data_IF_310550945998
#
_entry.id   IF_310550945998
#
_cell.length_a   1.000
_cell.length_b   1.000
_cell.length_c   1.000
_cell.angle_alpha   90.00
_cell.angle_beta   90.00
_cell.angle_gamma   90.00
#
_symmetry.space_group_name_H-M   'P 1'
#
loop_
_entity.id
_entity.type
_entity.pdbx_description
1 polymer ?
2 non-polymer ?
3 non-polymer ?
4 non-polymer ?
5 water ?
#
# COMPACT_ATOMS: atom_id res chain seq x y z
N UNK A 1 5.20 -1.32 -15.78
CA UNK A 1 5.47 -2.10 -14.51
C UNK A 1 6.53 -1.39 -13.69
N UNK A 2 6.64 -1.74 -12.42
CA UNK A 2 7.74 -1.24 -11.59
C UNK A 2 8.36 -2.45 -10.89
N UNK A 3 9.60 -2.28 -10.46
CA UNK A 3 10.42 -3.35 -9.92
C UNK A 3 11.15 -2.89 -8.67
N UNK A 4 11.39 -3.83 -7.75
CA UNK A 4 12.26 -3.58 -6.61
C UNK A 4 13.02 -4.89 -6.27
N UNK A 5 14.36 -4.78 -6.14
CA UNK A 5 15.22 -5.87 -5.74
C UNK A 5 15.76 -5.70 -4.31
N UNK A 6 15.65 -6.74 -3.52
CA UNK A 6 16.16 -6.68 -2.19
C UNK A 6 17.68 -6.87 -2.15
N UNK A 7 18.21 -7.55 -3.13
CA UNK A 7 19.62 -7.83 -3.19
C UNK A 7 20.33 -6.49 -3.49
N UNK A 8 21.13 -6.05 -2.53
CA UNK A 8 21.84 -4.75 -2.64
C UNK A 8 20.99 -3.53 -2.27
N UNK A 9 19.78 -3.77 -1.81
CA UNK A 9 18.89 -2.65 -1.50
C UNK A 9 19.43 -1.79 -0.39
N UNK A 10 19.15 -0.49 -0.52
CA UNK A 10 19.46 0.48 0.53
C UNK A 10 18.39 1.58 0.57
N UNK A 11 18.54 2.55 1.49
CA UNK A 11 17.44 3.53 1.53
C UNK A 11 17.16 4.26 0.21
N UNK A 12 18.21 4.48 -0.55
CA UNK A 12 18.10 5.16 -1.82
C UNK A 12 17.38 4.31 -2.86
N UNK A 13 17.77 3.05 -3.02
CA UNK A 13 17.13 2.27 -4.05
C UNK A 13 15.63 1.97 -3.68
N UNK A 14 15.35 1.86 -2.40
CA UNK A 14 13.98 1.73 -1.96
C UNK A 14 13.21 3.03 -2.32
N UNK A 15 13.78 4.20 -2.01
CA UNK A 15 13.07 5.44 -2.33
C UNK A 15 12.84 5.58 -3.82
N UNK A 16 13.76 5.10 -4.64
CA UNK A 16 13.55 5.12 -6.07
C UNK A 16 12.38 4.24 -6.48
N UNK A 17 12.26 3.08 -5.83
CA UNK A 17 11.13 2.20 -6.07
C UNK A 17 9.81 2.89 -5.73
N UNK A 18 9.72 3.53 -4.59
CA UNK A 18 8.51 4.08 -4.13
C UNK A 18 8.18 5.26 -5.06
N UNK A 19 9.21 6.00 -5.47
CA UNK A 19 8.98 7.06 -6.50
C UNK A 19 8.44 6.50 -7.83
N UNK A 20 9.00 5.40 -8.33
CA UNK A 20 8.49 4.71 -9.52
C UNK A 20 7.03 4.24 -9.32
N UNK A 21 6.75 3.68 -8.14
CA UNK A 21 5.38 3.19 -7.83
C UNK A 21 4.39 4.40 -7.89
N UNK A 22 4.73 5.47 -7.23
CA UNK A 22 3.87 6.66 -7.31
C UNK A 22 3.68 7.12 -8.77
N UNK A 23 4.75 7.14 -9.55
CA UNK A 23 4.74 7.74 -10.90
C UNK A 23 4.03 6.87 -11.88
N UNK A 24 3.82 5.60 -11.52
CA UNK A 24 3.13 4.66 -12.36
C UNK A 24 1.61 4.77 -12.22
N UNK A 25 1.13 5.49 -11.23
CA UNK A 25 -0.29 5.61 -10.98
C UNK A 25 -0.84 6.85 -11.72
N UNK A 26 -1.86 6.64 -12.56
CA UNK A 26 -2.34 7.75 -13.42
C UNK A 26 -3.22 8.73 -12.67
N UNK A 27 -3.19 9.98 -13.12
CA UNK A 27 -3.99 11.02 -12.53
C UNK A 27 -4.09 12.12 -13.62
N UNK A 28 -5.18 12.87 -13.59
CA UNK A 28 -5.35 14.00 -14.54
C UNK A 28 -5.42 15.33 -13.80
N UNK A 29 -5.56 15.33 -12.47
CA UNK A 29 -5.70 16.53 -11.66
C UNK A 29 -4.83 16.35 -10.39
N UNK A 30 -4.31 17.46 -9.86
CA UNK A 30 -3.84 17.55 -8.47
C UNK A 30 -4.78 18.41 -7.64
N UNK A 31 -4.92 18.02 -6.40
CA UNK A 31 -5.69 18.76 -5.45
C UNK A 31 -4.75 19.18 -4.37
N UNK A 32 -4.61 20.49 -4.19
CA UNK A 32 -3.62 21.06 -3.29
C UNK A 32 -2.23 20.47 -3.55
N UNK A 33 -1.96 20.29 -4.83
CA UNK A 33 -0.70 19.87 -5.29
C UNK A 33 -0.32 18.35 -5.06
N UNK A 34 -1.35 17.60 -4.68
CA UNK A 34 -1.28 16.14 -4.47
C UNK A 34 -2.06 15.44 -5.57
N UNK A 35 -1.44 14.52 -6.35
CA UNK A 35 -2.11 13.72 -7.34
C UNK A 35 -3.40 13.07 -6.86
N UNK A 36 -4.46 13.27 -7.66
CA UNK A 36 -5.78 12.73 -7.37
C UNK A 36 -5.97 11.48 -8.18
N UNK A 37 -6.03 10.33 -7.52
CA UNK A 37 -6.24 9.13 -8.30
C UNK A 37 -7.58 9.15 -9.01
N UNK A 38 -7.61 8.39 -10.08
CA UNK A 38 -8.81 8.40 -10.93
C UNK A 38 -10.03 7.74 -10.32
N UNK A 39 -11.23 8.22 -10.68
CA UNK A 39 -12.44 7.52 -10.33
C UNK A 39 -12.47 6.06 -10.78
N UNK A 40 -12.07 5.76 -12.00
CA UNK A 40 -12.10 4.40 -12.47
C UNK A 40 -11.27 4.30 -13.70
N UNK A 41 -10.87 3.06 -14.01
CA UNK A 41 -10.08 2.75 -15.16
C UNK A 41 -10.68 1.43 -15.60
N UNK A 42 -10.89 1.28 -16.91
CA UNK A 42 -11.54 0.07 -17.45
C UNK A 42 -10.53 -0.91 -17.98
N UNK A 43 -10.85 -2.19 -17.78
CA UNK A 43 -10.01 -3.27 -18.25
C UNK A 43 -8.64 -3.42 -17.59
N UNK A 44 -7.70 -3.84 -18.40
CA UNK A 44 -6.42 -4.27 -17.90
C UNK A 44 -5.64 -3.13 -17.34
N UNK A 45 -5.93 -1.91 -17.85
CA UNK A 45 -5.12 -0.78 -17.48
C UNK A 45 -5.36 -0.39 -16.05
N UNK A 46 -6.37 -0.97 -15.43
CA UNK A 46 -6.66 -0.71 -14.04
C UNK A 46 -5.52 -1.26 -13.13
N UNK A 47 -4.68 -2.16 -13.61
CA UNK A 47 -3.77 -2.92 -12.67
C UNK A 47 -2.32 -2.65 -13.01
N UNK A 48 -1.55 -2.22 -12.02
CA UNK A 48 -0.12 -2.09 -12.11
C UNK A 48 0.48 -3.40 -11.59
N UNK A 49 1.47 -3.88 -12.32
CA UNK A 49 2.33 -5.03 -11.91
C UNK A 49 3.62 -4.57 -11.25
N UNK A 50 3.83 -4.99 -9.99
CA UNK A 50 5.06 -4.76 -9.28
C UNK A 50 5.85 -6.01 -9.21
N UNK A 51 7.05 -6.00 -9.76
CA UNK A 51 7.93 -7.14 -9.73
C UNK A 51 8.86 -7.02 -8.56
N UNK A 52 8.74 -7.94 -7.58
CA UNK A 52 9.52 -7.86 -6.35
C UNK A 52 10.45 -9.06 -6.29
N UNK A 53 11.73 -8.82 -5.99
CA UNK A 53 12.72 -9.87 -5.91
C UNK A 53 13.33 -9.92 -4.55
N UNK A 54 13.32 -11.14 -3.99
CA UNK A 54 13.96 -11.35 -2.72
C UNK A 54 15.47 -11.34 -2.84
N UNK A 55 16.11 -11.38 -1.69
CA UNK A 55 17.58 -11.35 -1.69
C UNK A 55 18.28 -12.39 -2.57
N UNK A 56 17.73 -13.60 -2.66
CA UNK A 56 18.23 -14.64 -3.58
C UNK A 56 17.78 -14.50 -5.01
N UNK A 57 16.99 -13.48 -5.32
CA UNK A 57 16.67 -13.28 -6.75
C UNK A 57 15.38 -13.94 -7.24
N UNK A 58 14.71 -14.65 -6.35
CA UNK A 58 13.35 -15.18 -6.60
C UNK A 58 12.33 -14.05 -6.61
N UNK A 59 11.28 -14.23 -7.34
CA UNK A 59 10.37 -13.12 -7.66
C UNK A 59 8.91 -13.47 -7.60
N UNK A 60 8.15 -12.51 -7.09
CA UNK A 60 6.71 -12.53 -7.29
C UNK A 60 6.28 -11.23 -8.06
N UNK A 61 5.16 -11.31 -8.76
CA UNK A 61 4.55 -10.10 -9.34
C UNK A 61 3.28 -9.82 -8.63
N UNK A 62 3.13 -8.59 -8.16
CA UNK A 62 1.99 -8.17 -7.37
C UNK A 62 1.11 -7.26 -8.23
N UNK A 63 -0.17 -7.57 -8.27
CA UNK A 63 -1.18 -6.68 -8.97
C UNK A 63 -1.82 -5.70 -8.06
N UNK A 64 -1.71 -4.41 -8.46
CA UNK A 64 -2.19 -3.29 -7.73
C UNK A 64 -3.21 -2.46 -8.58
N UNK A 65 -4.34 -2.24 -7.97
CA UNK A 65 -5.43 -1.44 -8.51
C UNK A 65 -4.98 0.06 -8.44
N UNK A 66 -4.87 0.68 -9.63
CA UNK A 66 -4.26 2.02 -9.71
C UNK A 66 -5.21 3.15 -9.26
N UNK A 67 -6.44 2.84 -8.99
CA UNK A 67 -7.41 3.81 -8.50
C UNK A 67 -7.39 3.94 -7.01
N UNK A 68 -6.87 2.90 -6.30
CA UNK A 68 -6.91 2.96 -4.85
C UNK A 68 -5.62 2.40 -4.12
N UNK A 69 -4.68 1.93 -4.88
CA UNK A 69 -3.36 1.33 -4.48
C UNK A 69 -3.64 0.04 -3.68
N UNK A 70 -4.81 -0.59 -3.90
CA UNK A 70 -5.09 -1.88 -3.26
C UNK A 70 -4.40 -3.01 -3.95
N UNK A 71 -3.78 -3.89 -3.18
CA UNK A 71 -3.18 -5.08 -3.78
C UNK A 71 -4.33 -6.08 -3.99
N UNK A 72 -4.42 -6.59 -5.19
CA UNK A 72 -5.51 -7.52 -5.59
C UNK A 72 -5.06 -9.02 -5.45
N UNK A 73 -3.80 -9.25 -5.70
CA UNK A 73 -3.23 -10.62 -5.78
C UNK A 73 -1.85 -10.60 -6.30
N UNK A 74 -1.30 -11.79 -6.54
CA UNK A 74 0.10 -11.89 -6.95
C UNK A 74 0.31 -13.21 -7.67
N UNK A 75 1.35 -13.27 -8.41
CA UNK A 75 1.82 -14.43 -9.12
C UNK A 75 3.14 -14.91 -8.53
N UNK A 76 3.19 -16.18 -8.18
CA UNK A 76 4.44 -16.78 -7.68
C UNK A 76 4.72 -18.08 -8.47
N UNK A 77 5.76 -18.03 -9.30
CA UNK A 77 6.04 -19.02 -10.33
C UNK A 77 4.86 -19.26 -11.28
N UNK A 78 4.14 -20.36 -11.12
CA UNK A 78 3.08 -20.67 -12.08
C UNK A 78 1.72 -20.68 -11.37
N UNK A 79 1.65 -20.15 -10.15
CA UNK A 79 0.43 -20.07 -9.42
C UNK A 79 0.08 -18.64 -9.13
N UNK A 80 -1.16 -18.28 -9.42
CA UNK A 80 -1.67 -16.99 -9.04
C UNK A 80 -2.47 -17.09 -7.81
N UNK A 81 -2.46 -16.03 -7.00
CA UNK A 81 -3.24 -15.97 -5.78
C UNK A 81 -4.02 -14.62 -5.72
N UNK A 82 -5.29 -14.63 -5.33
CA UNK A 82 -6.14 -13.47 -5.26
C UNK A 82 -6.87 -13.46 -3.98
N UNK A 83 -7.11 -12.26 -3.45
CA UNK A 83 -7.96 -12.10 -2.29
C UNK A 83 -9.40 -12.59 -2.60
N UNK A 84 -10.09 -12.97 -1.55
CA UNK A 84 -11.47 -13.53 -1.61
C UNK A 84 -12.42 -12.33 -1.50
N UNK A 85 -12.48 -11.60 -2.61
CA UNK A 85 -13.30 -10.34 -2.68
C UNK A 85 -13.60 -10.02 -4.13
N UNK A 86 -14.72 -9.33 -4.33
CA UNK A 86 -15.12 -9.15 -5.77
C UNK A 86 -14.18 -8.36 -6.65
N UNK A 87 -13.52 -7.38 -6.06
CA UNK A 87 -12.54 -6.59 -6.82
C UNK A 87 -11.41 -7.43 -7.26
N UNK A 88 -10.96 -8.39 -6.44
CA UNK A 88 -9.87 -9.28 -6.87
C UNK A 88 -10.29 -10.32 -7.86
N UNK A 89 -11.50 -10.84 -7.67
CA UNK A 89 -12.06 -11.76 -8.65
C UNK A 89 -12.13 -11.04 -10.00
N UNK A 90 -12.60 -9.79 -10.03
CA UNK A 90 -12.56 -9.03 -11.31
C UNK A 90 -11.14 -8.91 -11.86
N UNK A 91 -10.18 -8.52 -11.03
CA UNK A 91 -8.77 -8.43 -11.46
C UNK A 91 -8.27 -9.71 -12.09
N UNK A 92 -8.73 -10.85 -11.55
CA UNK A 92 -8.25 -12.16 -12.06
C UNK A 92 -8.72 -12.43 -13.48
N UNK A 93 -9.64 -11.58 -13.98
CA UNK A 93 -10.05 -11.65 -15.37
C UNK A 93 -9.01 -11.04 -16.24
N UNK A 94 -8.18 -10.16 -15.67
CA UNK A 94 -7.22 -9.42 -16.48
C UNK A 94 -5.75 -9.78 -16.27
N UNK A 95 -5.35 -10.13 -15.04
CA UNK A 95 -3.91 -10.31 -14.80
C UNK A 95 -3.56 -11.75 -14.41
N UNK A 96 -2.40 -12.19 -14.82
CA UNK A 96 -1.85 -13.56 -14.49
C UNK A 96 -2.66 -14.68 -15.06
N UNK A 97 -3.40 -14.41 -16.14
CA UNK A 97 -4.21 -15.48 -16.76
C UNK A 97 -3.42 -16.68 -17.26
N UNK A 98 -2.13 -16.50 -17.46
CA UNK A 98 -1.22 -17.52 -17.94
C UNK A 98 -0.73 -18.46 -16.78
N UNK A 99 -1.11 -18.19 -15.51
CA UNK A 99 -0.80 -19.07 -14.41
C UNK A 99 -1.41 -20.42 -14.73
N UNK A 100 -0.71 -21.48 -14.36
CA UNK A 100 -1.24 -22.84 -14.50
C UNK A 100 -2.38 -23.11 -13.53
N UNK A 101 -2.39 -22.47 -12.38
CA UNK A 101 -3.54 -22.58 -11.49
C UNK A 101 -3.70 -21.30 -10.70
N UNK A 102 -4.91 -21.10 -10.26
CA UNK A 102 -5.29 -19.94 -9.54
C UNK A 102 -5.90 -20.32 -8.20
N UNK A 103 -5.29 -19.84 -7.11
CA UNK A 103 -5.79 -19.98 -5.78
C UNK A 103 -6.43 -18.72 -5.25
N UNK A 104 -7.62 -18.86 -4.70
CA UNK A 104 -8.23 -17.77 -4.03
C UNK A 104 -7.84 -17.94 -2.57
N UNK A 105 -7.22 -16.92 -2.05
CA UNK A 105 -6.85 -16.91 -0.63
C UNK A 105 -8.12 -16.96 0.22
N UNK A 106 -8.03 -17.48 1.43
CA UNK A 106 -9.23 -17.65 2.31
C UNK A 106 -9.50 -16.42 3.18
N UNK A 107 -9.26 -15.25 2.61
CA UNK A 107 -9.61 -14.03 3.26
C UNK A 107 -9.60 -12.90 2.19
N UNK A 108 -10.31 -11.85 2.52
CA UNK A 108 -10.19 -10.58 1.79
C UNK A 108 -8.91 -9.84 2.20
N UNK A 109 -8.66 -8.71 1.54
CA UNK A 109 -7.41 -7.98 1.72
C UNK A 109 -7.45 -6.85 2.72
N UNK A 110 -8.51 -6.64 3.41
CA UNK A 110 -8.44 -5.54 4.36
C UNK A 110 -7.75 -5.90 5.66
N UNK A 111 -7.15 -4.88 6.26
CA UNK A 111 -6.35 -5.12 7.45
C UNK A 111 -7.01 -5.93 8.52
N UNK A 112 -8.27 -5.65 8.85
CA UNK A 112 -8.97 -6.44 9.89
C UNK A 112 -8.95 -7.97 9.58
N UNK A 113 -9.35 -8.35 8.40
CA UNK A 113 -9.35 -9.76 8.02
C UNK A 113 -7.99 -10.40 7.97
N UNK A 114 -7.01 -9.68 7.41
CA UNK A 114 -5.62 -10.18 7.38
C UNK A 114 -5.04 -10.41 8.76
N UNK A 115 -5.33 -9.53 9.72
CA UNK A 115 -4.83 -9.62 11.08
C UNK A 115 -5.45 -10.81 11.75
N UNK A 116 -6.73 -11.03 11.49
CA UNK A 116 -7.44 -12.24 12.00
C UNK A 116 -6.75 -13.50 11.49
N UNK A 117 -6.49 -13.57 10.19
CA UNK A 117 -5.83 -14.71 9.60
C UNK A 117 -4.43 -14.91 10.09
N UNK A 118 -3.69 -13.82 10.25
CA UNK A 118 -2.33 -13.86 10.73
C UNK A 118 -2.22 -14.18 12.20
N UNK A 119 -3.24 -13.84 12.97
CA UNK A 119 -3.27 -14.12 14.37
C UNK A 119 -2.67 -13.02 15.24
N UNK A 120 -2.45 -11.86 14.64
CA UNK A 120 -1.86 -10.77 15.38
C UNK A 120 -2.16 -9.41 14.70
N UNK A 121 -2.29 -8.36 15.49
CA UNK A 121 -2.49 -7.04 14.83
C UNK A 121 -1.18 -6.55 14.16
N UNK A 122 -1.29 -5.60 13.27
CA UNK A 122 -0.06 -5.21 12.69
C UNK A 122 0.87 -4.33 13.55
N UNK A 123 0.37 -3.84 14.68
CA UNK A 123 1.21 -3.22 15.71
C UNK A 123 2.29 -4.13 16.22
N UNK A 124 2.10 -5.43 16.07
CA UNK A 124 3.01 -6.40 16.61
C UNK A 124 3.86 -7.03 15.55
N UNK A 125 3.72 -6.62 14.27
CA UNK A 125 4.45 -7.29 13.18
C UNK A 125 5.53 -6.32 12.69
N UNK A 126 6.81 -6.69 12.84
CA UNK A 126 7.91 -5.83 12.40
C UNK A 126 7.85 -5.63 10.91
N UNK A 127 8.12 -4.38 10.49
CA UNK A 127 8.26 -4.07 9.06
C UNK A 127 9.60 -3.44 8.79
N UNK A 128 9.97 -3.42 7.53
CA UNK A 128 11.30 -3.05 7.10
C UNK A 128 11.66 -3.77 5.85
N UNK A 129 12.85 -3.49 5.37
CA UNK A 129 13.39 -4.16 4.16
C UNK A 129 13.67 -5.68 4.43
N UNK A 130 14.28 -5.98 5.59
CA UNK A 130 14.39 -7.46 5.88
C UNK A 130 13.02 -8.18 5.93
N UNK A 131 12.02 -7.55 6.51
CA UNK A 131 10.65 -8.08 6.62
C UNK A 131 10.06 -8.26 5.22
N UNK A 132 10.31 -7.32 4.33
CA UNK A 132 9.89 -7.44 2.91
C UNK A 132 10.51 -8.59 2.20
N UNK A 133 11.80 -8.78 2.39
CA UNK A 133 12.46 -9.96 1.83
C UNK A 133 11.85 -11.27 2.37
N UNK A 134 11.55 -11.33 3.68
CA UNK A 134 10.89 -12.51 4.22
C UNK A 134 9.50 -12.69 3.58
N UNK A 135 8.79 -11.57 3.37
CA UNK A 135 7.39 -11.63 2.92
C UNK A 135 7.36 -12.25 1.54
N UNK A 136 8.24 -11.81 0.66
CA UNK A 136 8.31 -12.25 -0.70
C UNK A 136 8.59 -13.73 -0.66
N UNK A 137 9.56 -14.12 0.18
CA UNK A 137 9.94 -15.52 0.31
C UNK A 137 8.78 -16.41 0.75
N UNK A 138 8.01 -15.93 1.71
CA UNK A 138 6.88 -16.63 2.18
C UNK A 138 5.84 -16.84 1.09
N UNK A 139 5.65 -15.79 0.32
CA UNK A 139 4.57 -15.82 -0.69
C UNK A 139 4.90 -16.72 -1.84
N UNK A 140 6.17 -17.13 -1.95
CA UNK A 140 6.57 -18.04 -3.02
C UNK A 140 5.91 -19.44 -2.92
N UNK A 141 5.60 -19.85 -1.71
CA UNK A 141 4.91 -21.13 -1.53
C UNK A 141 3.75 -20.97 -0.59
N UNK A 142 2.62 -21.51 -1.03
CA UNK A 142 1.39 -21.29 -0.39
C UNK A 142 1.37 -21.75 1.05
N UNK A 143 0.98 -20.89 1.93
CA UNK A 143 0.68 -21.22 3.27
C UNK A 143 -0.18 -20.04 3.71
N UNK A 144 -1.48 -20.28 3.88
CA UNK A 144 -2.35 -19.12 4.00
C UNK A 144 -2.18 -18.36 5.28
N UNK A 145 -1.93 -19.05 6.40
CA UNK A 145 -1.63 -18.32 7.65
C UNK A 145 -0.34 -17.48 7.56
N UNK A 146 0.71 -18.04 7.04
CA UNK A 146 2.01 -17.33 6.90
C UNK A 146 1.82 -16.15 5.90
N UNK A 147 1.01 -16.38 4.86
CA UNK A 147 0.80 -15.39 3.81
C UNK A 147 0.08 -14.16 4.37
N UNK A 148 -0.84 -14.32 5.32
CA UNK A 148 -1.55 -13.18 5.84
C UNK A 148 -0.55 -12.18 6.43
N UNK A 149 0.36 -12.66 7.25
CA UNK A 149 1.40 -11.82 7.82
C UNK A 149 2.30 -11.20 6.77
N UNK A 150 2.73 -11.98 5.81
CA UNK A 150 3.50 -11.51 4.71
C UNK A 150 2.79 -10.36 3.94
N UNK A 151 1.51 -10.52 3.67
CA UNK A 151 0.80 -9.54 2.95
C UNK A 151 0.62 -8.24 3.74
N UNK A 152 0.47 -8.31 5.07
CA UNK A 152 0.41 -7.13 5.93
C UNK A 152 1.72 -6.38 5.84
N UNK A 153 2.82 -7.12 5.78
CA UNK A 153 4.14 -6.45 5.52
C UNK A 153 4.23 -5.84 4.11
N UNK A 154 3.83 -6.61 3.10
CA UNK A 154 3.94 -6.19 1.73
C UNK A 154 3.09 -4.90 1.48
N UNK A 155 1.87 -4.87 2.04
CA UNK A 155 0.93 -3.72 1.84
C UNK A 155 1.55 -2.42 2.40
N UNK A 156 2.11 -2.54 3.62
CA UNK A 156 2.68 -1.43 4.32
C UNK A 156 3.93 -0.93 3.67
N UNK A 157 4.75 -1.81 3.14
CA UNK A 157 6.04 -1.41 2.61
C UNK A 157 5.99 -0.99 1.16
N UNK A 158 4.82 -1.14 0.49
CA UNK A 158 4.69 -0.77 -0.93
C UNK A 158 3.61 0.36 -0.96
N UNK A 159 2.36 -0.05 -0.91
CA UNK A 159 1.24 0.89 -1.02
C UNK A 159 1.25 1.98 -0.01
N UNK A 160 1.47 1.67 1.27
CA UNK A 160 1.27 2.68 2.32
C UNK A 160 2.46 3.68 2.26
N UNK A 161 3.64 3.16 1.92
CA UNK A 161 4.79 4.04 1.67
C UNK A 161 4.60 4.95 0.44
N UNK A 162 3.98 4.43 -0.62
CA UNK A 162 3.61 5.28 -1.79
C UNK A 162 2.64 6.38 -1.36
N UNK A 163 1.71 6.09 -0.46
CA UNK A 163 0.73 7.10 -0.06
C UNK A 163 1.29 8.21 0.83
N UNK A 164 2.26 7.86 1.72
CA UNK A 164 2.73 8.75 2.74
C UNK A 164 4.23 8.78 2.81
N UNK A 165 4.83 9.94 2.62
CA UNK A 165 6.27 10.08 2.68
C UNK A 165 6.76 9.68 4.07
N UNK A 166 5.99 9.95 5.10
CA UNK A 166 6.40 9.60 6.43
C UNK A 166 6.64 8.04 6.53
N UNK A 167 5.68 7.27 5.99
CA UNK A 167 5.80 5.82 5.97
C UNK A 167 7.00 5.32 5.15
N UNK A 168 7.20 5.89 3.98
CA UNK A 168 8.37 5.64 3.17
C UNK A 168 9.67 5.85 4.00
N UNK A 169 9.75 6.98 4.71
CA UNK A 169 10.87 7.27 5.63
C UNK A 169 11.04 6.24 6.78
N UNK A 170 9.93 5.82 7.35
CA UNK A 170 9.96 4.82 8.38
C UNK A 170 10.60 3.52 7.82
N UNK A 171 10.20 3.07 6.65
CA UNK A 171 10.81 1.85 6.04
C UNK A 171 12.28 2.10 5.75
N UNK A 172 12.61 3.29 5.28
CA UNK A 172 14.03 3.58 5.01
C UNK A 172 14.85 3.47 6.28
N UNK A 173 14.31 3.87 7.39
CA UNK A 173 14.99 3.81 8.65
C UNK A 173 15.12 2.32 9.10
N UNK A 174 14.28 1.46 8.52
CA UNK A 174 14.33 0.00 8.79
C UNK A 174 14.91 -0.74 7.62
N UNK A 175 15.90 -0.19 6.97
CA UNK A 175 16.50 -0.84 5.83
C UNK A 175 17.23 -2.11 6.22
N UNK A 176 17.79 -2.15 7.42
CA UNK A 176 18.65 -3.26 7.82
C UNK A 176 18.29 -3.85 9.16
N UNK A 177 17.25 -3.34 9.80
CA UNK A 177 16.68 -3.80 11.04
C UNK A 177 15.18 -3.54 11.03
N UNK A 178 14.34 -4.60 11.14
CA UNK A 178 12.91 -4.43 11.22
C UNK A 178 12.50 -3.83 12.52
N UNK A 179 11.39 -3.10 12.53
CA UNK A 179 10.78 -2.69 13.75
C UNK A 179 9.32 -2.53 13.52
N UNK A 180 8.54 -2.79 14.55
CA UNK A 180 7.10 -2.63 14.38
C UNK A 180 6.80 -1.17 13.97
N UNK A 181 5.70 -0.97 13.24
CA UNK A 181 5.38 0.38 12.78
C UNK A 181 5.13 1.32 13.97
N UNK A 182 5.44 2.60 13.82
CA UNK A 182 5.03 3.56 14.83
C UNK A 182 3.49 3.69 14.86
N UNK A 183 2.97 4.13 15.99
CA UNK A 183 1.56 4.39 16.04
C UNK A 183 1.14 5.45 15.00
N UNK A 184 2.00 6.41 14.72
CA UNK A 184 1.72 7.43 13.70
C UNK A 184 1.50 6.74 12.34
N UNK A 185 2.35 5.78 12.09
CA UNK A 185 2.23 5.00 10.83
C UNK A 185 0.86 4.30 10.75
N UNK A 186 0.50 3.63 11.83
CA UNK A 186 -0.81 2.98 11.92
C UNK A 186 -1.98 3.99 11.67
N UNK A 187 -1.85 5.14 12.30
CA UNK A 187 -2.87 6.18 12.24
C UNK A 187 -3.04 6.65 10.80
N UNK A 188 -1.95 6.92 10.14
CA UNK A 188 -1.99 7.38 8.75
C UNK A 188 -2.58 6.36 7.82
N UNK A 189 -2.18 5.09 7.99
CA UNK A 189 -2.81 4.02 7.23
C UNK A 189 -4.31 4.03 7.38
N UNK A 190 -4.78 4.11 8.59
CA UNK A 190 -6.16 4.02 8.90
C UNK A 190 -6.96 5.27 8.43
N UNK A 191 -6.25 6.35 8.20
CA UNK A 191 -6.86 7.68 7.89
C UNK A 191 -6.79 8.11 6.44
N UNK A 192 -6.23 7.26 5.59
CA UNK A 192 -5.93 7.63 4.22
C UNK A 192 -7.20 8.03 3.43
N UNK A 193 -8.22 7.18 3.55
CA UNK A 193 -9.52 7.50 2.98
C UNK A 193 -10.15 8.81 3.47
N UNK A 194 -10.22 8.94 4.78
CA UNK A 194 -10.73 10.13 5.44
C UNK A 194 -9.96 11.37 5.06
N UNK A 195 -8.63 11.25 4.97
CA UNK A 195 -7.79 12.42 4.62
C UNK A 195 -8.00 12.80 3.22
N UNK A 196 -8.02 11.81 2.37
CA UNK A 196 -8.21 11.98 0.95
C UNK A 196 -9.57 12.73 0.73
N UNK A 197 -10.60 12.30 1.43
CA UNK A 197 -11.94 12.91 1.33
C UNK A 197 -11.95 14.38 1.78
N UNK A 198 -11.36 14.64 2.94
CA UNK A 198 -11.37 15.96 3.54
C UNK A 198 -10.52 16.97 2.75
N UNK A 199 -9.41 16.53 2.16
CA UNK A 199 -8.60 17.36 1.31
C UNK A 199 -9.42 17.74 0.05
N UNK A 200 -10.11 16.79 -0.56
CA UNK A 200 -11.01 17.14 -1.61
C UNK A 200 -12.19 18.05 -1.18
N UNK A 201 -12.79 17.84 -0.03
CA UNK A 201 -13.91 18.69 0.37
C UNK A 201 -13.43 20.11 0.72
N UNK A 202 -12.19 20.20 1.13
CA UNK A 202 -11.58 21.50 1.39
C UNK A 202 -11.58 22.46 0.14
N UNK A 203 -11.57 21.92 -1.09
CA UNK A 203 -11.40 22.75 -2.30
C UNK A 203 -12.48 23.83 -2.46
N UNK A 204 -13.70 23.52 -2.11
CA UNK A 204 -14.76 24.54 -2.14
C UNK A 204 -15.09 25.10 -0.77
N UNK A 205 -14.16 24.95 0.16
CA UNK A 205 -14.40 25.30 1.52
C UNK A 205 -13.18 26.08 2.08
N UNK A 206 -12.46 26.77 1.21
CA UNK A 206 -11.38 27.69 1.62
C UNK A 206 -10.29 26.93 2.36
N UNK A 207 -10.06 25.71 1.91
CA UNK A 207 -8.96 24.92 2.48
C UNK A 207 -9.25 24.29 3.85
N UNK A 208 -10.46 24.43 4.37
CA UNK A 208 -10.88 23.91 5.66
C UNK A 208 -11.61 22.56 5.51
N UNK A 209 -11.21 21.58 6.32
CA UNK A 209 -11.93 20.30 6.30
C UNK A 209 -13.36 20.48 6.81
N UNK A 210 -14.32 19.84 6.15
CA UNK A 210 -15.69 19.72 6.69
C UNK A 210 -15.72 18.94 7.98
N UNK A 211 -14.83 17.93 8.12
CA UNK A 211 -14.76 17.13 9.34
C UNK A 211 -13.29 16.89 9.72
N UNK A 212 -12.88 17.27 10.93
CA UNK A 212 -11.48 17.14 11.34
C UNK A 212 -11.07 15.68 11.36
N UNK A 213 -9.82 15.41 11.03
CA UNK A 213 -9.27 14.07 11.04
C UNK A 213 -8.32 13.99 12.24
N UNK A 214 -8.48 12.96 13.10
CA UNK A 214 -7.65 12.72 14.27
C UNK A 214 -6.51 11.76 13.90
N UNK A 215 -5.26 12.23 14.04
CA UNK A 215 -4.07 11.42 13.88
C UNK A 215 -3.27 11.28 15.16
N UNK A 216 -2.41 10.26 15.18
CA UNK A 216 -1.39 10.19 16.21
C UNK A 216 -0.12 10.76 15.61
N UNK A 217 0.57 11.67 16.31
CA UNK A 217 1.83 12.18 15.76
C UNK A 217 3.08 11.33 16.11
N UNK A 218 4.23 11.76 15.56
CA UNK A 218 5.59 11.21 15.88
C UNK A 218 5.91 10.93 17.36
N UNK A 219 5.26 11.66 18.25
CA UNK A 219 5.52 11.58 19.69
C UNK A 219 4.45 10.75 20.38
N UNK A 220 3.50 10.18 19.63
CA UNK A 220 2.41 9.42 20.24
C UNK A 220 1.25 10.21 20.80
N UNK A 221 1.27 11.52 20.53
CA UNK A 221 0.17 12.42 20.88
C UNK A 221 -0.88 12.49 19.76
N UNK A 222 -2.14 12.44 20.18
CA UNK A 222 -3.26 12.43 19.24
C UNK A 222 -3.61 13.88 18.90
N UNK A 223 -3.75 14.17 17.61
CA UNK A 223 -3.87 15.55 17.11
C UNK A 223 -4.98 15.68 16.07
N UNK A 224 -5.65 16.82 16.00
CA UNK A 224 -6.71 17.02 15.01
C UNK A 224 -6.18 17.76 13.80
N UNK A 225 -6.49 17.27 12.61
CA UNK A 225 -6.07 17.97 11.35
C UNK A 225 -7.36 18.66 10.84
N UNK A 226 -7.30 19.97 10.67
CA UNK A 226 -8.52 20.71 10.36
C UNK A 226 -8.46 21.44 9.02
N UNK A 227 -7.29 21.52 8.40
CA UNK A 227 -7.16 22.26 7.18
C UNK A 227 -5.91 21.92 6.47
N UNK A 228 -5.83 22.38 5.23
CA UNK A 228 -4.82 21.99 4.25
C UNK A 228 -3.42 22.58 4.57
N UNK A 229 -3.34 23.46 5.56
CA UNK A 229 -2.01 24.01 6.00
C UNK A 229 -1.26 23.02 6.87
N UNK A 230 -1.88 21.90 7.26
CA UNK A 230 -1.19 20.97 8.18
C UNK A 230 -0.09 20.23 7.38
N UNK A 231 1.03 19.93 8.06
CA UNK A 231 2.12 19.27 7.39
C UNK A 231 1.71 17.89 6.83
N UNK A 232 0.72 17.27 7.42
CA UNK A 232 0.22 15.99 6.79
C UNK A 232 -0.22 16.18 5.35
N UNK A 233 -0.84 17.36 5.09
CA UNK A 233 -1.25 17.75 3.73
C UNK A 233 -0.17 18.34 2.84
N UNK A 234 0.67 19.23 3.43
CA UNK A 234 1.73 19.91 2.60
C UNK A 234 2.95 19.09 2.34
N UNK A 235 3.22 18.10 3.21
CA UNK A 235 4.50 17.44 3.19
C UNK A 235 4.39 15.88 3.02
N UNK A 236 3.39 15.29 3.59
CA UNK A 236 3.35 13.85 3.92
C UNK A 236 2.58 13.05 2.80
N UNK A 237 1.27 13.26 2.74
CA UNK A 237 0.40 12.53 1.79
C UNK A 237 0.80 12.77 0.39
N UNK A 238 0.92 11.70 -0.41
CA UNK A 238 1.36 11.78 -1.79
C UNK A 238 0.37 11.43 -2.84
N UNK A 239 -0.74 10.84 -2.41
CA UNK A 239 -1.80 10.29 -3.31
C UNK A 239 -3.12 10.43 -2.62
N UNK A 240 -4.15 10.88 -3.39
CA UNK A 240 -5.51 10.98 -2.88
C UNK A 240 -6.46 9.97 -3.55
N UNK A 241 -7.13 9.21 -2.70
CA UNK A 241 -8.21 8.35 -3.09
C UNK A 241 -9.33 9.31 -3.54
N UNK A 242 -9.81 9.09 -4.75
CA UNK A 242 -10.93 9.91 -5.28
C UNK A 242 -12.19 9.77 -4.47
N UNK A 243 -12.85 10.91 -4.11
CA UNK A 243 -14.12 10.80 -3.39
C UNK A 243 -15.20 9.93 -4.05
N UNK A 244 -15.15 9.79 -5.35
CA UNK A 244 -16.10 8.91 -6.02
C UNK A 244 -15.97 7.44 -5.55
N UNK A 245 -14.80 7.08 -4.99
CA UNK A 245 -14.52 5.75 -4.42
C UNK A 245 -14.60 5.69 -2.88
N UNK A 246 -15.19 6.70 -2.26
CA UNK A 246 -15.29 6.77 -0.82
C UNK A 246 -16.78 6.81 -0.39
#
# INVERSE_FOLDING_TARGET
DVSFRLSGADPSSYGMFIKDLRNALPHTEKVYNIPLLLPSVSGAGRYLLMHLFNYDGNTITVAVDVTNVYIMGYLALTTSYFFNEPAADLASQYVFRSARRKITLPYSGNYERLQIAAGKPREKIPIGLPALDTAISTLLHYDSTAAAGALLVLIQTTAEAARFKYIEQQIQERAYRDEVPSSATISLENSWSGLSKQIQLAQGNNGVFRTPTVLVDSKGNRVQITNVTSNVVTSNIQLLLNTKNI
#
